data_IF_335526233831
#
_entry.id   IF_335526233831
#
_cell.length_a   1.000
_cell.length_b   1.000
_cell.length_c   1.000
_cell.angle_alpha   90.00
_cell.angle_beta   90.00
_cell.angle_gamma   90.00
#
_symmetry.space_group_name_H-M   'P 1'
#
loop_
_entity.id
_entity.type
_entity.pdbx_description
1 polymer ?
#
# COMPACT_ATOMS: atom_id res chain seq x y z
N UNK A 1 18.11 -0.11 8.14
CA UNK A 1 16.87 0.54 7.67
C UNK A 1 15.25 0.34 7.63
N UNK A 2 15.17 -0.55 8.24
CA UNK A 2 13.40 -1.33 8.26
C UNK A 2 12.38 -1.30 8.81
N UNK A 3 12.14 -0.37 9.51
CA UNK A 3 11.45 -0.25 11.09
C UNK A 3 10.16 -0.35 10.70
N UNK A 4 9.63 0.26 9.53
CA UNK A 4 8.26 0.69 8.94
C UNK A 4 7.72 -0.09 7.77
N UNK A 5 8.21 -0.51 7.04
CA UNK A 5 8.07 -0.93 5.72
C UNK A 5 6.78 -1.68 5.29
N UNK A 6 6.53 -2.24 6.69
CA UNK A 6 5.11 -3.14 6.08
C UNK A 6 3.90 -2.59 5.93
N UNK A 7 3.97 -1.56 6.92
CA UNK A 7 2.84 -0.19 7.06
C UNK A 7 1.95 0.34 5.86
N UNK A 8 3.56 1.37 5.33
CA UNK A 8 3.34 1.70 4.12
C UNK A 8 3.64 0.98 3.08
N UNK A 9 3.65 0.08 2.89
CA UNK A 9 3.83 -1.49 1.94
C UNK A 9 2.83 -2.13 1.67
N UNK A 10 2.02 -1.90 2.49
CA UNK A 10 0.53 -2.84 2.43
C UNK A 10 0.08 -3.36 1.08
N UNK A 11 -0.04 -2.13 0.60
CA UNK A 11 -0.32 -2.66 -1.68
C UNK A 11 0.73 -3.28 -2.11
N UNK A 12 1.88 -3.25 -1.78
CA UNK A 12 2.83 -3.74 -2.28
C UNK A 12 3.14 -5.02 -1.87
N UNK A 13 2.97 -5.16 -0.60
CA UNK A 13 3.18 -6.97 0.19
C UNK A 13 1.93 -7.42 -0.33
N UNK A 14 0.87 -6.80 -0.71
CA UNK A 14 -0.53 -7.74 -0.93
C UNK A 14 -0.59 -7.91 -2.33
N UNK A 15 -0.14 -7.26 -3.27
CA UNK A 15 0.30 -7.28 -4.93
C UNK A 15 1.29 -8.98 -5.02
N UNK A 16 2.34 -9.04 -4.13
CA UNK A 16 3.55 -10.16 -3.88
C UNK A 16 2.48 -11.65 -3.73
N UNK A 17 2.81 -12.60 -4.60
CA UNK A 17 2.28 -14.12 -4.57
C UNK A 17 2.78 -14.39 -3.36
N UNK A 18 1.96 -15.60 -2.91
CA UNK A 18 1.80 -15.84 -1.46
C UNK A 18 2.78 -16.39 -0.90
N UNK A 19 3.61 -16.68 -1.33
CA UNK A 19 5.17 -17.13 -0.57
C UNK A 19 6.16 -16.30 -1.07
N UNK A 20 6.19 -15.30 -2.00
CA UNK A 20 7.18 -14.09 -2.07
C UNK A 20 6.52 -13.00 -0.67
N UNK A 21 5.25 -13.36 -0.83
CA UNK A 21 4.50 -12.40 0.51
C UNK A 21 5.13 -12.67 1.94
N UNK A 22 5.18 -14.33 2.12
CA UNK A 22 5.39 -14.60 3.44
C UNK A 22 6.95 -14.39 3.70
N UNK A 23 7.86 -14.89 2.34
CA UNK A 23 9.09 -14.33 2.88
C UNK A 23 9.49 -13.25 2.75
N UNK A 24 8.98 -12.07 1.81
CA UNK A 24 9.13 -10.42 2.11
C UNK A 24 8.88 -10.36 3.69
N UNK A 25 7.89 -10.80 4.23
CA UNK A 25 7.37 -10.59 5.66
C UNK A 25 7.96 -11.35 7.08
N UNK A 26 8.82 -12.44 6.39
CA UNK A 26 9.83 -13.00 7.48
C UNK A 26 11.24 -11.99 7.67
N UNK A 27 11.62 -11.35 6.46
CA UNK A 27 12.37 -10.73 6.05
C UNK A 27 12.49 -8.98 7.17
N UNK A 28 11.46 -9.62 7.53
CA UNK A 28 10.46 -7.75 7.80
C UNK A 28 10.35 -7.95 8.97
N UNK A 29 11.94 -8.15 9.92
CA UNK A 29 11.91 -8.10 11.49
C UNK A 29 10.68 -7.53 12.27
N UNK A 30 10.74 -7.71 14.07
CA UNK A 30 9.48 -7.46 14.61
C UNK A 30 9.02 -6.11 14.48
N UNK A 31 7.86 -6.19 14.54
CA UNK A 31 6.79 -5.13 13.96
C UNK A 31 6.86 -4.44 15.19
N UNK A 32 7.29 -2.92 15.00
CA UNK A 32 7.19 -2.02 16.10
C UNK A 32 6.00 -1.29 16.04
N UNK A 33 5.98 -1.12 17.63
CA UNK A 33 4.68 -0.61 17.77
C UNK A 33 4.58 0.88 18.14
N UNK A 34 4.22 1.36 17.46
CA UNK A 34 4.19 2.86 17.35
C UNK A 34 2.96 3.46 17.79
N UNK A 35 1.39 3.36 17.98
CA UNK A 35 0.47 3.62 18.85
C UNK A 35 -0.08 2.32 19.11
N UNK A 36 -1.13 2.60 20.15
CA UNK A 36 -2.35 1.31 20.40
C UNK A 36 -2.95 0.44 19.49
N UNK A 37 -3.20 1.38 17.94
CA UNK A 37 -3.32 0.82 17.14
C UNK A 37 -2.55 0.24 15.57
N UNK A 38 -1.19 0.32 15.80
CA UNK A 38 -0.24 -0.65 15.35
C UNK A 38 -0.43 -1.92 15.39
N UNK A 39 -0.93 -2.52 14.04
CA UNK A 39 -1.03 -3.72 13.92
C UNK A 39 0.84 -4.62 14.77
N UNK A 40 0.64 -5.22 14.92
CA UNK A 40 2.38 -6.29 15.50
C UNK A 40 2.14 -7.46 15.82
N UNK A 41 1.10 -8.07 15.12
CA UNK A 41 0.68 -9.13 15.32
C UNK A 41 0.79 -9.97 13.94
N UNK A 42 1.17 -11.30 13.36
CA UNK A 42 1.57 -11.19 11.95
C UNK A 42 0.58 -11.73 11.67
N UNK A 43 -0.48 -12.91 12.10
CA UNK A 43 -1.70 -13.36 11.50
C UNK A 43 -2.12 -12.03 11.05
N UNK A 44 -2.98 -11.17 12.24
CA UNK A 44 -3.66 -10.18 11.60
C UNK A 44 -3.32 -9.54 10.44
N UNK A 45 -1.78 -8.74 10.18
CA UNK A 45 -1.45 -8.00 9.26
C UNK A 45 -1.75 -9.24 8.04
N UNK A 46 -1.43 -10.32 7.80
CA UNK A 46 -1.53 -11.45 6.93
C UNK A 46 -3.05 -11.15 6.38
N UNK A 47 -4.21 -10.95 7.49
CA UNK A 47 -5.74 -10.94 7.08
C UNK A 47 -5.87 -10.01 5.97
N UNK A 48 -4.58 -8.44 7.00
CA UNK A 48 -5.03 -6.89 6.18
C UNK A 48 -4.56 -7.05 4.85
N UNK A 49 -3.74 -7.99 4.65
CA UNK A 49 -2.76 -8.35 3.54
C UNK A 49 -3.77 -8.83 2.35
N UNK A 50 -4.24 -9.54 2.80
CA UNK A 50 -5.58 -10.46 1.59
C UNK A 50 -6.83 -9.13 1.42
N UNK A 51 -7.30 -8.41 2.58
CA UNK A 51 -7.99 -8.02 2.22
C UNK A 51 -7.82 -6.87 1.45
N UNK A 52 -6.71 -6.19 1.79
CA UNK A 52 -5.75 -5.58 0.60
C UNK A 52 -5.52 -5.78 -0.53
N UNK A 53 -5.57 -6.91 -0.65
CA UNK A 53 -5.47 -7.91 -2.30
C UNK A 53 -7.02 -8.16 -3.34
N UNK A 54 -7.57 -8.11 -2.11
CA UNK A 54 -9.08 -8.92 -2.73
C UNK A 54 -9.62 -7.25 -2.73
N UNK A 55 -9.79 -5.86 -2.43
CA UNK A 55 -10.27 -4.78 -2.54
C UNK A 55 -9.40 -4.09 -3.83
N UNK A 56 -8.10 -4.01 -3.38
CA UNK A 56 -7.25 -3.33 -4.74
C UNK A 56 -6.68 -1.57 -4.18
N UNK A 57 -7.11 -1.22 -2.79
CA UNK A 57 -6.33 -0.63 -2.34
C UNK A 57 -6.15 -1.02 -0.74
N UNK A 58 -5.05 -0.09 0.05
CA UNK A 58 -4.91 -0.15 1.77
C UNK A 58 -5.17 1.01 2.24
N UNK A 59 -6.55 1.03 3.13
CA UNK A 59 -7.15 2.49 3.95
C UNK A 59 -6.31 1.80 5.83
N UNK A 60 -5.65 2.77 6.12
CA UNK A 60 -5.16 2.64 7.24
C UNK A 60 -5.12 4.15 8.78
N UNK A 61 -5.59 3.57 9.62
CA UNK A 61 -5.38 5.06 10.45
C UNK A 61 -4.62 4.97 11.76
N UNK A 62 -3.95 5.67 12.47
CA UNK A 62 -3.64 5.66 14.12
C UNK A 62 -2.89 4.74 13.50
N UNK A 63 -2.16 4.30 12.82
CA UNK A 63 -0.82 3.28 12.66
C UNK A 63 0.47 3.49 13.05
N UNK A 64 0.70 4.77 12.60
CA UNK A 64 1.72 6.00 12.46
C UNK A 64 1.67 6.87 13.53
N UNK A 65 0.90 7.57 13.87
CA UNK A 65 0.39 8.34 14.60
C UNK A 65 -0.77 8.67 14.50
N UNK A 66 -1.43 8.66 16.08
CA UNK A 66 -2.89 8.18 16.17
C UNK A 66 -3.80 9.46 15.35
N UNK A 67 -3.18 10.32 14.91
CA UNK A 67 -4.09 11.52 14.48
C UNK A 67 -3.73 11.30 12.92
N UNK A 68 -3.43 10.57 11.79
CA UNK A 68 -3.01 10.39 10.76
C UNK A 68 -3.81 9.09 10.15
N UNK A 69 -4.21 9.26 8.89
CA UNK A 69 -4.85 8.43 7.97
C UNK A 69 -4.37 8.24 6.66
N UNK A 70 -4.25 7.62 5.74
CA UNK A 70 -3.76 7.30 4.59
C UNK A 70 -4.48 6.50 3.91
N UNK A 71 -4.49 6.29 2.66
CA UNK A 71 -5.29 5.99 1.57
C UNK A 71 -4.02 5.39 0.69
N UNK A 72 -3.68 4.04 0.47
CA UNK A 72 -2.63 3.89 -1.08
C UNK A 72 -3.61 2.48 -2.29
N UNK A 73 -3.53 3.06 -3.39
CA UNK A 73 -3.83 2.17 -4.37
C UNK A 73 -2.40 1.67 -5.24
N UNK A 74 -2.35 -0.10 -6.06
CA UNK A 74 -1.53 0.19 -6.55
C UNK A 74 -1.59 0.55 -8.14
N UNK A 75 -0.19 0.61 -8.37
CA UNK A 75 0.68 1.24 -9.75
C UNK A 75 1.31 -0.47 -10.35
N UNK A 76 0.42 -0.62 -11.47
CA UNK A 76 0.61 -1.81 -12.21
C UNK A 76 1.96 -2.14 -13.36
N UNK A 77 2.25 -3.17 -13.73
CA UNK A 77 3.15 -3.06 -14.90
C UNK A 77 1.99 -3.59 -16.11
N UNK A 78 2.96 -3.93 -17.31
CA UNK A 78 1.93 -4.29 -18.38
C UNK A 78 1.56 -5.82 -18.74
N UNK A 79 1.74 -6.41 -16.91
CA UNK A 79 2.02 -7.85 -16.87
C UNK A 79 1.11 -7.95 -15.79
N UNK A 80 0.55 -6.71 -15.61
CA UNK A 80 -0.21 -6.53 -14.46
C UNK A 80 0.19 -7.12 -13.09
N UNK A 81 1.29 -6.99 -12.84
CA UNK A 81 2.00 -6.84 -11.41
C UNK A 81 1.84 -5.60 -10.90
N UNK A 82 2.36 -5.59 -9.39
CA UNK A 82 2.35 -4.72 -8.90
C UNK A 82 3.54 -3.91 -8.54
N UNK A 83 4.00 -2.82 -9.52
CA UNK A 83 5.51 -2.49 -9.37
C UNK A 83 5.41 -0.96 -8.35
N UNK A 84 4.26 -0.18 -8.10
CA UNK A 84 4.34 0.64 -7.32
C UNK A 84 3.45 0.99 -6.34
N UNK A 85 3.05 1.97 -5.44
CA UNK A 85 1.96 2.24 -4.92
C UNK A 85 1.97 3.89 -5.14
N UNK A 86 0.73 4.45 -4.88
CA UNK A 86 0.21 5.97 -4.99
C UNK A 86 -0.46 6.06 -3.46
N UNK A 87 -0.02 6.85 -2.73
CA UNK A 87 -0.90 7.24 -1.35
C UNK A 87 -0.76 8.69 -1.23
N UNK A 88 -2.14 8.85 -0.32
CA UNK A 88 -2.21 10.16 0.14
C UNK A 88 -2.28 9.95 1.39
N UNK A 89 -1.94 10.76 2.24
CA UNK A 89 -1.80 10.96 3.97
C UNK A 89 -2.20 12.32 4.42
N UNK A 90 -3.34 12.01 5.34
CA UNK A 90 -3.69 13.04 5.71
C UNK A 90 -4.33 13.24 7.04
N UNK A 91 -4.56 14.34 7.75
CA UNK A 91 -4.59 14.36 9.74
C UNK A 91 -6.56 13.77 9.49
N UNK A 92 -6.39 12.81 10.39
CA UNK A 92 -8.13 11.72 10.08
C UNK A 92 -9.24 12.71 10.92
N UNK A 93 -9.06 13.68 11.15
CA UNK A 93 -10.22 14.82 11.41
C UNK A 93 -10.61 15.04 10.01
N UNK A 94 -9.93 15.71 9.23
CA UNK A 94 -10.15 16.44 8.40
C UNK A 94 -11.73 15.22 6.91
N UNK A 95 -11.56 14.43 7.21
CA UNK A 95 -12.34 13.23 6.71
C UNK A 95 -13.05 11.82 7.13
N UNK A 96 -13.54 11.35 7.02
CA UNK A 96 -14.27 10.40 7.59
C UNK A 96 -13.58 8.99 6.73
N UNK A 97 -13.19 7.72 7.39
CA UNK A 97 -13.13 6.26 6.32
C UNK A 97 -13.89 6.27 5.09
N UNK A 98 -14.73 6.41 4.75
CA UNK A 98 -16.50 6.49 4.14
C UNK A 98 -15.83 7.82 3.04
N UNK A 99 -15.61 8.97 3.47
CA UNK A 99 -15.48 10.00 2.54
C UNK A 99 -13.92 9.57 1.58
N UNK A 100 -13.06 8.91 2.31
CA UNK A 100 -11.68 8.54 1.81
C UNK A 100 -11.62 7.44 0.36
N UNK A 101 -12.97 6.33 0.84
CA UNK A 101 -13.22 5.59 -0.09
C UNK A 101 -14.20 5.82 -1.28
N UNK A 102 -15.13 7.45 -1.17
CA UNK A 102 -15.91 7.31 -1.69
C UNK A 102 -15.40 8.62 -3.01
N UNK A 103 -14.47 9.70 -2.07
CA UNK A 103 -14.01 10.51 -2.78
C UNK A 103 -12.37 10.82 -3.36
N UNK A 104 -11.83 10.25 -2.69
CA UNK A 104 -10.40 10.12 -2.78
C UNK A 104 -10.01 9.20 -3.67
N UNK A 105 -10.47 7.67 -3.23
CA UNK A 105 -10.11 6.36 -3.82
C UNK A 105 -10.02 7.02 -5.50
N UNK A 106 -11.50 6.87 -6.00
CA UNK A 106 -11.84 7.64 -7.35
C UNK A 106 -10.26 7.87 -7.81
N UNK A 107 -10.21 9.41 -7.54
CA UNK A 107 -9.03 10.48 -7.83
C UNK A 107 -7.55 9.56 -7.69
N UNK A 108 -7.76 8.99 -6.23
CA UNK A 108 -5.87 7.93 -6.42
C UNK A 108 -6.07 7.11 -7.84
N UNK A 109 -6.73 6.27 -8.04
CA UNK A 109 -6.92 5.36 -8.87
C UNK A 109 -6.70 5.99 -10.10
N UNK A 110 -7.28 7.27 -10.61
CA UNK A 110 -6.90 8.18 -11.90
C UNK A 110 -5.82 8.02 -11.98
N UNK A 111 -5.15 8.67 -10.89
CA UNK A 111 -3.70 9.26 -10.82
C UNK A 111 -2.77 8.06 -10.89
N UNK A 112 -3.14 6.94 -9.97
CA UNK A 112 -1.96 5.32 -10.68
C UNK A 112 -2.95 5.03 -11.88
N UNK A 113 -3.71 5.08 -12.56
CA UNK A 113 -4.15 5.01 -14.32
C UNK A 113 -3.08 5.66 -14.93
N UNK A 114 -2.70 6.92 -14.64
CA UNK A 114 -2.15 8.04 -15.66
C UNK A 114 -0.56 7.39 -15.31
N UNK A 115 -0.38 7.13 -14.36
CA UNK A 115 1.04 6.88 -14.02
C UNK A 115 1.38 5.68 -15.24
N UNK A 116 0.52 4.59 -14.57
CA UNK A 116 0.46 3.51 -15.38
C UNK A 116 0.71 3.43 -17.00
N UNK A 117 0.35 4.42 -17.73
CA UNK A 117 0.06 5.10 -19.10
C UNK A 117 1.30 5.40 -19.41
N UNK A 118 2.23 6.22 -18.17
CA UNK A 118 3.53 6.98 -18.41
C UNK A 118 4.23 5.98 -18.41
N UNK A 119 4.10 5.15 -17.45
CA UNK A 119 5.35 4.21 -17.35
C UNK A 119 5.76 3.15 -18.37
N UNK A 120 4.37 2.54 -19.08
CA UNK A 120 4.11 1.70 -20.14
C UNK A 120 4.74 2.60 -21.34
N UNK A 121 5.05 3.46 -21.58
CA UNK A 121 5.41 4.24 -22.97
C UNK A 121 6.88 4.35 -21.92
N UNK A 122 7.21 5.00 -21.19
CA UNK A 122 8.84 5.26 -21.18
C UNK A 122 9.72 3.87 -21.05
N UNK A 123 9.09 2.92 -20.30
CA UNK A 123 9.47 1.08 -20.60
C UNK A 123 9.83 0.70 -21.42
N UNK A 124 9.39 1.01 -22.82
CA UNK A 124 9.68 1.28 -24.04
C UNK A 124 10.89 1.61 -24.44
N UNK A 125 11.34 2.38 -23.89
CA UNK A 125 12.83 3.27 -24.41
C UNK A 125 13.84 3.16 -23.44
N UNK A 126 13.30 2.94 -22.25
CA UNK A 126 14.45 2.73 -20.87
C UNK A 126 13.73 1.68 -20.06
N UNK A 127 15.17 0.79 -20.00
CA UNK A 127 14.77 -0.38 -18.80
C UNK A 127 14.57 0.36 -17.36
N UNK A 128 13.75 0.61 -16.68
CA UNK A 128 13.33 0.80 -15.07
C UNK A 128 13.51 -0.49 -14.28
N UNK A 129 14.73 -0.58 -13.44
CA UNK A 129 14.49 -1.47 -12.62
C UNK A 129 13.60 -1.34 -11.60
N UNK A 130 12.93 -2.25 -11.39
CA UNK A 130 12.11 -2.90 -10.28
C UNK A 130 12.94 -2.96 -9.06
N UNK A 131 13.27 -2.04 -8.07
CA UNK A 131 13.61 -2.52 -6.66
C UNK A 131 13.04 -3.10 -6.09
#
# INVERSE_FOLDING_TARGET
>A
MHRSAARRGRVLLAGLPPAERRDALDHVGPLERLTGRTITDRGRLEEVLDQVAEQGYALHEGELDEGLRSIAVPVHDRDRKVVAAVNAAMHNSRRTPEECTTELLPQLRATAARIETEFATATRFVKIPVT
#
